data_IF_986145499064
#
_entry.id   IF_986145499064
#
_cell.length_a   1.000
_cell.length_b   1.000
_cell.length_c   1.000
_cell.angle_alpha   90.00
_cell.angle_beta   90.00
_cell.angle_gamma   90.00
#
_symmetry.space_group_name_H-M   'P 1'
#
loop_
_entity.id
_entity.type
_entity.pdbx_description
1 polymer ?
#
# COMPACT_ATOMS: atom_id res chain seq x y z
N UNK A 1 64.70 29.34 42.16
CA UNK A 1 64.98 28.02 43.02
C UNK A 1 65.11 28.14 44.35
N UNK A 2 64.51 27.82 45.58
CA UNK A 2 63.66 27.39 46.34
C UNK A 2 62.54 27.51 47.44
N UNK A 3 61.66 27.20 47.15
CA UNK A 3 61.07 25.73 47.96
C UNK A 3 60.70 26.11 49.48
N UNK A 4 59.81 26.28 49.77
CA UNK A 4 59.12 25.90 51.21
C UNK A 4 57.92 26.49 51.86
N UNK A 5 56.76 25.57 52.29
CA UNK A 5 56.28 24.47 52.91
C UNK A 5 55.17 25.04 53.20
N UNK A 6 54.04 23.71 53.16
CA UNK A 6 52.86 23.47 53.83
C UNK A 6 52.31 24.03 54.73
N UNK A 7 51.29 24.31 55.11
CA UNK A 7 50.56 23.95 56.39
C UNK A 7 49.33 23.81 56.22
N UNK A 8 48.86 22.21 57.14
CA UNK A 8 47.55 22.06 57.01
C UNK A 8 46.70 22.64 57.91
N UNK A 9 45.32 22.43 57.64
CA UNK A 9 44.45 22.21 58.85
C UNK A 9 43.29 21.98 58.01
N UNK A 10 43.07 20.68 58.75
CA UNK A 10 41.91 19.48 58.89
C UNK A 10 40.66 20.16 59.36
N UNK A 11 39.63 19.40 58.65
CA UNK A 11 37.86 19.44 59.23
C UNK A 11 37.53 20.60 59.72
N UNK A 12 36.49 20.82 58.71
CA UNK A 12 34.98 20.85 60.12
C UNK A 12 33.69 20.61 58.74
N UNK A 13 32.83 19.43 58.77
CA UNK A 13 31.83 19.32 58.15
C UNK A 13 30.47 19.95 58.97
N UNK A 14 30.14 20.52 57.28
CA UNK A 14 28.93 19.96 57.41
C UNK A 14 28.09 19.97 55.41
N UNK A 15 27.43 18.82 55.58
CA UNK A 15 26.70 18.71 54.89
C UNK A 15 25.28 19.19 55.12
N UNK A 16 25.28 20.18 54.52
CA UNK A 16 23.55 20.87 53.80
C UNK A 16 23.05 20.49 53.20
N UNK A 17 22.42 19.41 53.43
CA UNK A 17 21.36 18.80 52.06
C UNK A 17 19.87 19.88 52.78
N UNK A 18 19.96 20.85 51.62
CA UNK A 18 19.28 21.91 50.92
C UNK A 18 17.93 20.74 50.75
N UNK A 19 16.94 20.13 51.24
CA UNK A 19 15.44 19.64 51.30
C UNK A 19 14.88 20.33 49.72
N UNK A 20 15.12 20.15 48.44
CA UNK A 20 14.45 20.01 47.54
C UNK A 20 12.96 19.51 48.05
N UNK A 21 11.89 20.35 48.21
CA UNK A 21 10.28 20.49 48.76
C UNK A 21 9.71 19.53 46.98
N UNK A 22 10.31 18.40 47.16
CA UNK A 22 9.61 17.48 46.12
C UNK A 22 8.30 17.89 45.99
N UNK A 23 7.54 18.54 44.75
CA UNK A 23 6.59 19.19 44.51
C UNK A 23 5.06 17.41 44.00
N UNK A 24 4.54 16.56 45.01
CA UNK A 24 4.42 15.65 44.83
C UNK A 24 2.76 15.93 44.07
N UNK A 25 2.96 15.16 42.71
CA UNK A 25 2.67 15.14 41.34
C UNK A 25 1.08 14.42 42.42
N UNK A 26 -0.03 15.26 41.74
CA UNK A 26 -0.80 14.30 42.32
C UNK A 26 -1.11 12.61 42.02
N UNK A 27 -1.16 11.86 42.57
CA UNK A 27 -1.26 10.78 42.17
C UNK A 27 -3.42 10.40 41.30
N UNK A 28 -2.92 10.41 40.24
CA UNK A 28 -4.11 10.12 39.98
C UNK A 28 -4.32 8.29 39.77
N UNK A 29 -4.98 8.60 40.69
CA UNK A 29 -5.71 6.89 40.61
C UNK A 29 -7.09 6.71 39.98
N UNK A 30 -6.24 6.47 38.85
CA UNK A 30 -7.31 5.71 38.12
C UNK A 30 -8.15 4.62 38.52
N UNK A 31 -9.25 4.89 38.79
CA UNK A 31 -10.20 3.66 38.68
C UNK A 31 -10.07 2.09 38.14
N UNK A 32 -9.38 1.32 38.77
CA UNK A 32 -9.44 0.05 38.40
C UNK A 32 -10.67 -0.28 37.99
N UNK A 33 -11.33 0.25 36.81
CA UNK A 33 -12.90 -0.27 36.04
C UNK A 33 -12.68 -2.23 36.18
N UNK A 34 -13.18 -3.07 36.90
CA UNK A 34 -13.09 -3.78 36.87
C UNK A 34 -14.81 -4.40 36.51
N UNK A 35 -14.83 -4.36 35.08
CA UNK A 35 -15.70 -4.56 33.96
C UNK A 35 -14.88 -5.31 32.55
N UNK A 36 -14.40 -5.97 32.75
CA UNK A 36 -14.07 -6.87 32.08
C UNK A 36 -15.42 -7.49 31.11
N UNK A 37 -15.73 -6.56 30.53
CA UNK A 37 -16.67 -6.63 29.41
C UNK A 37 -16.06 -7.08 28.17
N UNK A 38 -15.49 -8.46 27.86
CA UNK A 38 -15.19 -8.80 26.19
C UNK A 38 -16.05 -8.32 25.78
N UNK A 39 -15.56 -7.34 24.79
CA UNK A 39 -16.50 -6.78 23.30
C UNK A 39 -15.43 -8.05 22.60
N UNK A 40 -16.70 -9.15 22.58
CA UNK A 40 -16.51 -10.02 21.42
C UNK A 40 -16.80 -9.20 19.91
N UNK A 41 -15.87 -9.23 19.38
CA UNK A 41 -15.87 -8.36 17.86
C UNK A 41 -16.94 -9.77 17.37
N UNK A 42 -17.58 -9.04 17.00
CA UNK A 42 -18.72 -9.68 16.67
C UNK A 42 -18.05 -10.72 14.93
N UNK A 43 -17.85 -12.03 14.93
CA UNK A 43 -17.46 -12.54 13.92
C UNK A 43 -18.22 -12.14 12.54
N UNK A 44 -17.11 -11.88 11.96
CA UNK A 44 -17.66 -11.13 10.10
C UNK A 44 -18.20 -12.67 9.18
N UNK A 45 -19.03 -13.19 10.04
CA UNK A 45 -19.69 -14.43 9.02
C UNK A 45 -21.56 -13.66 9.32
N UNK A 46 -21.97 -13.34 7.86
CA UNK A 46 -23.19 -13.77 7.42
C UNK A 46 -23.52 -12.23 6.53
N UNK A 47 -23.40 -12.56 5.30
CA UNK A 47 -24.02 -11.87 4.27
C UNK A 47 -23.97 -13.01 2.86
N UNK A 48 -23.96 -14.42 3.19
CA UNK A 48 -23.92 -15.06 1.42
C UNK A 48 -24.94 -15.70 1.68
N UNK A 49 -25.97 -15.34 1.39
CA UNK A 49 -27.21 -16.15 0.79
C UNK A 49 -27.85 -15.15 -0.89
N UNK A 50 -27.90 -15.09 -1.75
CA UNK A 50 -28.67 -15.19 -2.55
C UNK A 50 -27.52 -14.58 -3.99
N UNK A 51 -27.32 -15.44 -5.17
CA UNK A 51 -27.23 -15.70 -6.45
C UNK A 51 -26.77 -16.83 -6.94
N UNK A 52 -27.61 -17.38 -6.51
CA UNK A 52 -26.98 -19.22 -6.88
C UNK A 52 -27.87 -20.36 -7.97
N UNK A 53 -29.26 -19.40 -7.94
CA UNK A 53 -30.31 -20.28 -8.22
C UNK A 53 -30.15 -19.88 -9.64
N UNK A 54 -29.83 -19.54 -10.68
CA UNK A 54 -30.59 -19.32 -11.82
C UNK A 54 -29.16 -20.09 -12.76
N UNK A 55 -29.07 -20.42 -14.13
CA UNK A 55 -28.50 -21.04 -14.34
C UNK A 55 -28.08 -22.46 -14.69
N UNK A 56 -28.70 -23.04 -15.35
CA UNK A 56 -28.74 -24.44 -15.71
C UNK A 56 -27.77 -24.36 -16.71
N UNK A 57 -26.60 -25.44 -16.47
CA UNK A 57 -25.46 -25.30 -18.09
C UNK A 57 -25.79 -26.57 -18.83
N UNK A 58 -26.43 -26.05 -20.37
CA UNK A 58 -26.52 -26.68 -21.59
C UNK A 58 -24.78 -27.87 -21.74
N UNK A 59 -24.77 -28.74 -22.69
CA UNK A 59 -24.29 -29.81 -22.90
C UNK A 59 -22.70 -28.93 -24.24
N UNK A 60 -21.58 -29.64 -23.36
CA UNK A 60 -20.24 -29.27 -23.91
C UNK A 60 -20.25 -29.81 -25.65
N UNK A 61 -19.58 -28.64 -26.39
CA UNK A 61 -19.43 -28.50 -27.64
C UNK A 61 -17.87 -28.86 -27.90
N UNK A 62 -17.49 -30.41 -28.43
CA UNK A 62 -16.06 -29.85 -28.53
C UNK A 62 -15.29 -28.88 -29.31
N UNK A 63 -13.97 -28.64 -29.14
CA UNK A 63 -13.15 -27.57 -30.07
C UNK A 63 -12.71 -28.55 -30.59
N UNK A 64 -12.05 -28.14 -32.45
CA UNK A 64 -11.51 -28.75 -33.38
C UNK A 64 -10.37 -28.13 -33.41
N UNK A 65 -9.27 -28.55 -33.58
CA UNK A 65 -8.08 -27.77 -33.65
C UNK A 65 -7.68 -27.31 -35.15
N UNK A 66 -7.82 -26.08 -35.68
CA UNK A 66 -7.27 -25.66 -36.74
C UNK A 66 -5.87 -24.52 -36.12
N UNK A 67 -4.55 -25.09 -36.25
CA UNK A 67 -3.30 -24.28 -36.34
C UNK A 67 -2.90 -23.58 -37.70
N UNK A 68 -3.08 -22.73 -37.87
CA UNK A 68 -3.04 -21.21 -38.07
C UNK A 68 -1.71 -20.88 -37.95
N UNK A 69 -0.49 -20.64 -38.42
CA UNK A 69 0.71 -20.11 -38.29
C UNK A 69 0.63 -18.92 -38.88
N UNK A 70 0.44 -17.83 -37.86
CA UNK A 70 0.91 -16.39 -38.33
C UNK A 70 2.24 -15.62 -37.79
N UNK A 71 3.13 -15.88 -38.52
CA UNK A 71 4.19 -15.26 -38.54
C UNK A 71 4.12 -13.41 -38.78
N UNK A 72 4.50 -12.73 -38.33
CA UNK A 72 4.64 -11.29 -38.61
C UNK A 72 3.29 -10.68 -37.93
N UNK A 73 3.64 -10.54 -36.80
CA UNK A 73 3.10 -8.88 -36.11
C UNK A 73 3.78 -8.18 -34.73
N UNK A 74 4.31 -7.15 -35.04
CA UNK A 74 5.02 -5.53 -34.71
C UNK A 74 4.63 -6.30 -33.12
N UNK A 75 5.87 -6.33 -32.79
CA UNK A 75 6.25 -6.28 -31.16
C UNK A 75 6.17 -4.74 -30.38
N UNK A 76 4.99 -4.14 -30.80
CA UNK A 76 5.08 -2.49 -30.42
C UNK A 76 4.91 -3.33 -28.76
N UNK A 77 6.24 -2.87 -28.36
CA UNK A 77 7.52 -3.18 -26.96
C UNK A 77 6.21 -2.69 -25.74
N UNK A 78 4.82 -3.65 -25.39
CA UNK A 78 4.06 -2.92 -24.50
C UNK A 78 4.57 -2.46 -23.24
N UNK A 79 4.93 -1.07 -23.09
CA UNK A 79 5.83 -0.85 -22.36
C UNK A 79 4.86 -1.04 -20.48
N UNK A 80 5.98 -1.81 -19.90
CA UNK A 80 5.53 -2.82 -18.72
C UNK A 80 5.18 -2.11 -18.08
N UNK A 81 4.09 -1.93 -17.04
CA UNK A 81 3.62 -0.87 -16.06
C UNK A 81 4.71 -0.88 -15.17
N UNK A 82 5.13 -0.16 -14.27
CA UNK A 82 6.12 0.10 -13.32
C UNK A 82 5.98 -0.85 -12.12
N UNK A 83 4.57 -0.82 -11.58
CA UNK A 83 4.18 -2.03 -10.73
C UNK A 83 3.89 -3.31 -11.08
N UNK A 84 3.82 -3.42 -12.48
CA UNK A 84 4.24 -5.16 -12.64
C UNK A 84 5.20 -5.31 -12.40
N UNK A 85 6.76 -4.75 -12.93
CA UNK A 85 7.93 -4.75 -12.64
C UNK A 85 8.31 -4.94 -10.50
N UNK A 86 7.48 -4.18 -9.98
CA UNK A 86 8.27 -4.64 -8.55
C UNK A 86 6.96 -5.47 -8.57
N UNK A 87 5.82 -5.67 -8.41
CA UNK A 87 4.49 -6.20 -8.11
C UNK A 87 5.10 -8.18 -7.85
N UNK A 88 4.68 -8.49 -6.68
CA UNK A 88 4.08 -9.98 -6.35
C UNK A 88 2.63 -10.64 -6.32
N UNK A 89 2.95 -11.95 -6.37
CA UNK A 89 1.29 -12.20 -6.14
C UNK A 89 0.81 -12.30 -5.14
N UNK A 90 2.11 -12.30 -3.75
CA UNK A 90 1.43 -11.79 -2.20
C UNK A 90 1.62 -10.35 -1.67
N UNK A 91 2.25 -9.62 -2.60
CA UNK A 91 2.05 -7.75 -2.43
C UNK A 91 3.50 -7.95 -2.17
N UNK A 92 4.09 -6.40 -2.65
CA UNK A 92 5.72 -6.18 -2.78
C UNK A 92 5.81 -4.89 -1.50
N UNK A 93 6.62 -4.97 -0.32
CA UNK A 93 7.38 -3.80 0.59
C UNK A 93 8.09 -2.80 -0.47
N UNK A 94 8.21 -1.49 0.19
CA UNK A 94 8.89 -0.56 -0.14
C UNK A 94 9.77 -0.24 0.88
N UNK A 95 10.95 0.09 1.15
CA UNK A 95 11.45 0.69 1.87
C UNK A 95 12.67 1.90 1.54
N UNK A 96 13.10 2.70 2.04
CA UNK A 96 14.51 3.50 1.90
C UNK A 96 14.34 4.78 1.19
N UNK A 97 14.80 6.09 1.10
CA UNK A 97 14.79 7.26 0.78
C UNK A 97 14.13 7.44 -0.24
N UNK A 98 14.30 6.36 -1.63
CA UNK A 98 13.64 6.61 -2.51
C UNK A 98 11.95 6.26 -2.66
N UNK A 99 11.75 5.45 -1.61
CA UNK A 99 10.63 4.90 -1.78
C UNK A 99 9.12 5.34 -2.14
N UNK A 100 8.97 6.34 -1.71
CA UNK A 100 7.77 7.45 -1.56
C UNK A 100 7.95 8.07 -3.13
N UNK A 101 9.22 8.69 -3.58
CA UNK A 101 9.53 9.07 -4.79
C UNK A 101 9.25 7.66 -5.91
N UNK A 102 9.19 6.58 -5.68
CA UNK A 102 9.09 5.23 -7.05
C UNK A 102 7.60 5.29 -6.87
N UNK A 103 7.20 4.94 -5.20
CA UNK A 103 5.43 4.84 -5.08
C UNK A 103 4.27 6.02 -5.65
N UNK A 104 5.21 7.41 -5.92
CA UNK A 104 4.78 8.69 -6.67
C UNK A 104 4.52 8.01 -7.85
N UNK A 105 5.80 7.43 -8.28
CA UNK A 105 5.73 7.46 -10.10
C UNK A 105 5.24 6.47 -10.44
N UNK A 106 4.95 5.15 -9.45
CA UNK A 106 3.78 4.06 -10.19
C UNK A 106 2.54 4.83 -10.10
N UNK A 107 1.81 5.35 -9.18
CA UNK A 107 0.67 5.89 -9.13
C UNK A 107 0.28 6.93 -10.17
N UNK A 108 1.19 7.94 -10.65
CA UNK A 108 1.41 8.75 -11.66
C UNK A 108 1.11 7.84 -12.56
N UNK A 109 1.92 7.02 -13.53
CA UNK A 109 2.04 6.22 -14.38
C UNK A 109 0.29 5.39 -14.13
N UNK A 110 -0.13 4.95 -13.41
CA UNK A 110 -1.03 3.98 -13.38
C UNK A 110 -2.18 4.67 -13.40
N UNK A 111 -2.34 6.00 -12.94
CA UNK A 111 -3.53 7.05 -13.27
C UNK A 111 -3.19 7.57 -14.90
N UNK A 112 -2.33 7.91 -15.59
CA UNK A 112 -1.80 8.71 -16.74
C UNK A 112 -1.84 7.83 -17.60
N UNK A 113 -1.31 6.46 -17.10
CA UNK A 113 -0.98 5.62 -18.52
C UNK A 113 -2.51 5.02 -19.45
N UNK A 114 -1.97 4.58 -20.25
CA UNK A 114 -3.08 4.20 -21.38
C UNK A 114 -2.34 2.48 -20.92
N UNK A 115 -1.82 2.00 -20.30
CA UNK A 115 -1.55 0.57 -19.81
C UNK A 115 -2.36 0.15 -18.74
N UNK A 116 -3.30 -1.13 -19.12
CA UNK A 116 -4.19 -2.30 -18.72
C UNK A 116 -4.53 -2.25 -17.05
N UNK A 117 -4.62 -1.11 -16.60
CA UNK A 117 -5.18 -0.40 -14.73
C UNK A 117 -6.66 -0.34 -15.45
N UNK A 118 -7.43 -1.05 -14.83
CA UNK A 118 -8.82 -0.60 -14.45
C UNK A 118 -9.52 -0.11 -13.33
N UNK A 119 -8.38 0.34 -12.20
CA UNK A 119 -8.78 0.92 -11.22
C UNK A 119 -7.47 0.83 -9.96
N UNK A 120 -7.19 2.22 -9.49
CA UNK A 120 -6.38 2.48 -8.76
C UNK A 120 -6.76 2.45 -7.17
N UNK A 121 -6.61 1.71 -6.51
CA UNK A 121 -7.03 1.90 -5.02
C UNK A 121 -6.40 2.61 -4.12
N UNK A 122 -6.34 3.49 -3.06
CA UNK A 122 -5.50 4.17 -2.01
C UNK A 122 -6.02 4.19 -0.76
N UNK A 123 -6.04 4.68 0.47
CA UNK A 123 -6.86 5.86 1.44
C UNK A 123 -6.40 6.51 1.29
N UNK A 124 -6.94 7.86 1.89
CA UNK A 124 -6.85 8.99 1.87
C UNK A 124 -5.99 9.34 2.69
N UNK A 125 -4.95 8.87 3.63
CA UNK A 125 -3.93 8.86 4.40
C UNK A 125 -2.39 8.78 3.53
N UNK A 126 -2.52 7.20 2.73
CA UNK A 126 -2.05 6.96 1.73
C UNK A 126 -1.29 8.10 0.91
N UNK A 127 -2.72 8.79 0.33
CA UNK A 127 -2.58 9.74 -1.18
C UNK A 127 -2.25 10.74 -0.63
N UNK A 128 -2.46 11.27 0.85
CA UNK A 128 -1.82 13.12 1.11
C UNK A 128 -0.58 12.38 1.50
N UNK A 129 0.01 11.30 1.92
CA UNK A 129 1.54 11.26 2.21
C UNK A 129 2.50 11.37 0.73
N UNK A 130 1.67 10.77 -0.31
CA UNK A 130 2.18 11.01 -1.72
C UNK A 130 2.17 12.26 -2.65
N UNK A 131 1.05 12.52 -2.07
CA UNK A 131 0.92 14.15 -2.99
C UNK A 131 0.46 15.23 -2.81
N UNK A 132 0.61 15.23 -1.23
CA UNK A 132 0.16 16.10 -0.06
C UNK A 132 -1.15 16.27 -0.14
N UNK A 133 -1.82 16.83 1.01
CA UNK A 133 -3.31 16.82 1.10
C UNK A 133 -3.92 17.96 0.21
N UNK A 134 -3.68 19.16 -0.42
CA UNK A 134 -4.16 20.01 -1.31
C UNK A 134 -3.89 19.53 -2.51
N UNK A 135 -3.17 18.97 -2.35
CA UNK A 135 -3.55 18.41 -3.93
C UNK A 135 -3.90 16.92 -4.15
N UNK A 136 -3.55 15.96 -3.53
CA UNK A 136 -4.53 15.15 -3.47
C UNK A 136 -6.16 15.41 -3.90
N UNK A 137 -6.69 16.39 -3.37
CA UNK A 137 -8.28 16.59 -3.54
C UNK A 137 -8.54 16.77 -4.98
N UNK A 138 -7.33 17.66 -6.12
CA UNK A 138 -7.83 17.98 -6.80
C UNK A 138 -7.86 16.78 -8.11
N UNK A 139 -6.35 15.51 -7.34
CA UNK A 139 -6.36 14.19 -7.93
C UNK A 139 -7.52 13.27 -8.07
N UNK A 140 -8.20 13.59 -6.10
CA UNK A 140 -9.34 12.61 -6.77
C UNK A 140 -10.21 13.10 -7.38
N UNK A 141 -10.87 14.25 -7.56
CA UNK A 141 -12.08 14.63 -8.73
C UNK A 141 -11.62 14.66 -10.23
N UNK A 142 -10.43 14.66 -10.13
CA UNK A 142 -9.86 14.69 -12.14
C UNK A 142 -9.66 13.03 -12.30
N UNK A 143 -9.73 12.40 -11.39
CA UNK A 143 -9.45 10.93 -11.90
C UNK A 143 -10.13 10.27 -11.45
N UNK A 144 -11.50 10.00 -10.87
CA UNK A 144 -12.53 9.66 -11.05
C UNK A 144 -13.37 9.04 -12.36
N UNK A 145 -13.32 7.76 -12.59
CA UNK A 145 -13.77 6.98 -11.73
C UNK A 145 -12.14 5.74 -11.72
N UNK A 146 -11.12 6.55 -12.14
CA UNK A 146 -10.19 5.51 -12.16
C UNK A 146 -9.57 5.10 -10.84
N UNK A 147 -9.29 6.30 -10.19
CA UNK A 147 -8.71 6.09 -8.70
C UNK A 147 -10.40 6.16 -7.62
N UNK A 148 -9.60 5.08 -6.85
CA UNK A 148 -11.05 4.98 -5.72
C UNK A 148 -9.70 5.24 -4.73
N UNK A 149 -10.24 6.26 -3.67
CA UNK A 149 -10.10 6.70 -2.34
C UNK A 149 -10.94 6.17 -1.37
N UNK A 150 -10.59 5.66 -0.35
CA UNK A 150 -11.03 5.23 1.28
C UNK A 150 -10.19 5.65 2.29
N UNK A 151 -11.54 6.28 2.99
CA UNK A 151 -11.17 6.58 4.36
C UNK A 151 -10.11 5.39 5.05
N UNK A 152 -10.41 4.42 5.23
CA UNK A 152 -9.82 4.15 5.62
C UNK A 152 -9.17 2.27 4.95
N UNK A 153 -8.33 1.70 5.32
CA UNK A 153 -7.83 0.60 5.15
C UNK A 153 -8.84 -0.85 5.14
N UNK A 154 -9.51 -0.78 6.12
CA UNK A 154 -10.50 -1.50 5.99
C UNK A 154 -11.71 -1.52 5.27
N UNK A 155 -12.14 -0.46 4.78
CA UNK A 155 -12.81 0.15 3.38
C UNK A 155 -11.98 -0.12 2.11
N UNK A 156 -11.08 -0.23 2.07
CA UNK A 156 -10.35 -0.46 1.05
C UNK A 156 -10.22 -2.07 0.91
N UNK A 157 -10.03 -2.84 1.52
CA UNK A 157 -10.06 -4.26 1.61
C UNK A 157 -11.70 -4.62 1.42
N UNK A 158 -12.43 -4.29 1.97
CA UNK A 158 -14.02 -4.12 1.73
C UNK A 158 -14.63 -4.03 0.34
N UNK A 159 -14.25 -2.97 -0.47
CA UNK A 159 -14.22 -2.53 -1.90
C UNK A 159 -13.29 -3.58 -2.77
N UNK A 160 -11.98 -3.78 -2.15
CA UNK A 160 -11.56 -5.27 -2.48
C UNK A 160 -12.28 -6.14 -3.12
N UNK A 161 -12.36 -7.03 -1.98
CA UNK A 161 -13.43 -7.80 -1.93
C UNK A 161 -14.56 -8.15 -2.62
N UNK A 162 -15.50 -7.11 -2.68
CA UNK A 162 -16.42 -6.72 -3.83
C UNK A 162 -16.03 -6.80 -5.10
N UNK A 163 -14.83 -5.98 -5.59
CA UNK A 163 -14.15 -6.08 -6.84
C UNK A 163 -13.63 -7.37 -7.56
N UNK A 164 -13.16 -8.45 -6.13
CA UNK A 164 -12.60 -9.68 -6.49
C UNK A 164 -14.19 -10.26 -7.12
N UNK A 165 -14.92 -10.42 -6.85
CA UNK A 165 -16.51 -11.38 -6.44
C UNK A 165 -17.24 -11.06 -8.12
N UNK A 166 -16.49 -9.77 -8.21
CA UNK A 166 -17.20 -9.16 -9.60
C UNK A 166 -16.54 -9.46 -10.77
N UNK A 167 -15.26 -9.38 -10.67
CA UNK A 167 -14.06 -10.01 -11.11
C UNK A 167 -13.84 -11.71 -11.38
N UNK A 168 -14.62 -12.17 -10.67
CA UNK A 168 -14.44 -13.85 -10.77
C UNK A 168 -16.13 -13.96 -11.07
N UNK A 169 -16.70 -13.52 -11.57
CA UNK A 169 -18.28 -13.11 -12.15
C UNK A 169 -18.07 -12.98 -13.82
N UNK A 170 -17.38 -12.01 -13.66
CA UNK A 170 -17.13 -11.30 -15.42
C UNK A 170 -15.80 -12.36 -16.40
N UNK A 171 -15.12 -12.91 -15.03
CA UNK A 171 -13.94 -13.81 -15.90
C UNK A 171 -14.76 -15.49 -16.36
N UNK A 172 -15.99 -15.19 -15.46
CA UNK A 172 -16.63 -16.97 -15.56
C UNK A 172 -17.45 -16.79 -17.25
N UNK A 173 -17.93 -16.11 -17.45
CA UNK A 173 -18.46 -15.47 -18.44
C UNK A 173 -17.80 -15.20 -20.13
N UNK A 174 -16.42 -14.73 -19.69
CA UNK A 174 -15.58 -13.77 -20.84
C UNK A 174 -14.66 -15.44 -21.11
N UNK A 175 -13.91 -15.22 -22.39
CA UNK A 175 -13.00 -16.16 -22.68
C UNK A 175 -11.80 -15.56 -22.00
N UNK A 176 -11.32 -16.70 -21.80
CA UNK A 176 -10.15 -16.46 -20.47
C UNK A 176 -8.42 -15.86 -21.05
N UNK A 177 -8.63 -15.91 -22.78
CA UNK A 177 -7.46 -15.41 -23.46
C UNK A 177 -7.35 -13.86 -23.07
N UNK A 178 -8.17 -13.04 -22.81
CA UNK A 178 -8.59 -12.17 -22.75
C UNK A 178 -7.92 -11.05 -21.62
N UNK A 179 -6.23 -11.07 -21.84
CA UNK A 179 -5.98 -10.90 -20.11
C UNK A 179 -6.73 -9.47 -19.45
N UNK A 180 -7.50 -9.89 -17.88
CA UNK A 180 -7.83 -8.49 -17.62
C UNK A 180 -6.94 -7.72 -16.85
N UNK A 181 -7.65 -6.44 -17.19
CA UNK A 181 -7.00 -4.93 -16.61
C UNK A 181 -6.50 -5.29 -14.99
N UNK A 182 -5.34 -4.61 -14.91
CA UNK A 182 -4.72 -4.81 -13.61
C UNK A 182 -5.90 -3.84 -12.25
N UNK A 183 -5.77 -4.44 -11.51
CA UNK A 183 -6.20 -3.67 -9.80
C UNK A 183 -4.90 -3.49 -9.22
N UNK A 184 -4.76 -1.70 -9.06
CA UNK A 184 -3.52 -1.36 -8.08
C UNK A 184 -4.02 -0.94 -7.27
N UNK A 185 -2.87 -1.43 -6.26
CA UNK A 185 -3.35 -1.56 -4.85
C UNK A 185 -2.20 -0.60 -4.12
N UNK A 186 -2.49 0.02 -3.69
CA UNK A 186 -0.95 1.03 -2.44
C UNK A 186 -1.93 1.12 -1.13
N UNK A 187 -1.19 0.84 -0.41
CA UNK A 187 -1.16 0.21 1.22
C UNK A 187 -0.22 0.73 2.15
N UNK A 188 -0.36 1.35 3.34
CA UNK A 188 0.60 1.00 4.15
C UNK A 188 -0.21 0.10 5.78
N UNK A 189 -0.01 -1.47 5.39
CA UNK A 189 -0.92 -2.22 6.36
C UNK A 189 -0.50 -1.71 7.60
N UNK A 190 1.09 -1.72 8.06
CA UNK A 190 1.28 -1.21 9.93
C UNK A 190 0.68 -2.61 10.22
N UNK A 191 0.33 -2.42 11.39
CA UNK A 191 -0.25 -3.90 12.22
C UNK A 191 -1.15 -4.98 11.61
N UNK A 192 -1.77 -4.44 10.34
CA UNK A 192 -3.12 -5.42 9.76
C UNK A 192 -2.59 -6.17 8.82
N UNK A 193 -1.32 -6.02 8.39
CA UNK A 193 -0.62 -6.53 7.47
C UNK A 193 -1.09 -8.25 7.38
N UNK A 194 -1.54 -9.10 8.27
CA UNK A 194 -2.01 -10.35 8.00
C UNK A 194 -3.15 -10.31 7.19
N UNK A 195 -4.41 -9.13 7.70
CA UNK A 195 -5.45 -8.84 6.95
C UNK A 195 -5.47 -8.92 5.58
N UNK A 196 -4.31 -7.94 5.22
CA UNK A 196 -3.99 -7.40 3.72
C UNK A 196 -3.65 -8.58 3.17
N UNK A 197 -3.01 -9.20 3.72
CA UNK A 197 -2.12 -10.87 3.17
C UNK A 197 -3.53 -11.65 2.49
N UNK A 198 -4.57 -11.77 3.85
CA UNK A 198 -5.73 -12.53 3.21
C UNK A 198 -6.35 -11.69 2.28
N UNK A 199 -6.78 -10.62 2.45
CA UNK A 199 -7.65 -10.36 1.20
C UNK A 199 -6.67 -10.57 -0.55
N UNK A 200 -5.17 -10.29 -0.09
CA UNK A 200 -4.53 -10.78 -1.44
C UNK A 200 -4.58 -12.04 -1.84
N UNK A 201 -4.88 -12.89 -0.49
CA UNK A 201 -4.60 -14.39 -1.23
C UNK A 201 -6.09 -14.75 -1.79
N UNK A 202 -7.24 -14.39 -1.37
CA UNK A 202 -8.51 -14.66 -2.32
C UNK A 202 -8.69 -14.04 -3.37
N UNK A 203 -7.89 -12.60 -3.83
CA UNK A 203 -7.97 -12.42 -5.13
C UNK A 203 -7.70 -13.03 -6.33
N UNK A 204 -8.59 -13.41 -7.41
CA UNK A 204 -7.97 -14.00 -8.66
C UNK A 204 -6.52 -13.67 -9.08
N UNK A 205 -6.11 -14.62 -9.16
CA UNK A 205 -4.65 -14.45 -9.81
C UNK A 205 -3.83 -13.36 -10.70
N UNK A 206 -3.28 -12.69 -10.84
CA UNK A 206 -2.74 -11.87 -12.00
C UNK A 206 -3.82 -10.43 -11.53
N UNK A 207 -4.35 -10.20 -11.27
CA UNK A 207 -5.27 -9.12 -11.83
C UNK A 207 -5.33 -7.72 -10.37
N UNK A 208 -4.37 -8.40 -9.60
CA UNK A 208 -4.45 -6.93 -8.60
C UNK A 208 -3.01 -7.03 -8.32
N UNK A 209 -2.18 -5.71 -8.25
CA UNK A 209 -0.90 -5.42 -7.72
C UNK A 209 -0.91 -4.34 -6.32
N UNK A 210 -0.16 -5.42 -5.81
CA UNK A 210 -0.67 -4.80 -4.18
C UNK A 210 0.94 -4.15 -3.87
N UNK A 211 0.77 -3.02 -3.49
CA UNK A 211 2.46 -2.21 -3.39
C UNK A 211 2.31 -1.38 -2.06
N UNK A 212 3.13 -1.99 -0.86
CA UNK A 212 3.11 -1.53 0.36
C UNK A 212 4.16 -0.79 1.03
N UNK A 213 3.81 0.58 1.07
CA UNK A 213 4.71 1.32 2.10
C UNK A 213 5.60 0.63 3.51
N UNK A 214 6.65 0.58 3.25
CA UNK A 214 7.46 0.17 4.30
C UNK A 214 7.34 -1.41 4.47
N UNK A 215 8.11 -2.12 5.27
CA UNK A 215 8.27 -3.54 5.33
C UNK A 215 7.05 -4.54 5.04
N UNK A 216 7.20 -5.98 4.56
CA UNK A 216 6.28 -6.46 3.85
C UNK A 216 6.61 -7.20 4.19
N UNK A 217 5.81 -8.82 5.52
CA UNK A 217 6.57 -9.60 5.67
C UNK A 217 6.00 -11.21 5.18
N UNK A 218 5.44 -10.84 3.91
CA UNK A 218 4.39 -11.98 3.40
C UNK A 218 4.94 -11.92 1.81
N UNK A 219 6.18 -11.08 1.48
CA UNK A 219 6.36 -10.95 -0.09
C UNK A 219 7.68 -10.40 0.04
N UNK A 220 8.79 -9.83 -1.24
CA UNK A 220 10.02 -9.38 -1.11
C UNK A 220 9.50 -7.65 -0.80
N UNK A 221 10.33 -7.20 -0.26
CA UNK A 221 10.69 -5.77 -0.03
C UNK A 221 11.86 -5.00 -0.28
N UNK A 222 11.68 -4.31 -1.35
CA UNK A 222 12.26 -3.54 -2.33
C UNK A 222 13.24 -2.27 -1.33
N UNK A 223 14.53 -2.44 -1.57
CA UNK A 223 15.23 -1.32 -0.85
C UNK A 223 15.54 -0.37 -2.32
N UNK A 224 15.08 0.95 -1.82
CA UNK A 224 15.03 2.29 -2.97
C UNK A 224 15.87 3.19 -2.56
N UNK A 225 17.18 3.51 -3.19
CA UNK A 225 17.92 4.50 -2.62
C UNK A 225 17.56 5.76 -3.16
N UNK A 226 18.06 6.91 -2.99
CA UNK A 226 17.48 8.13 -3.51
C UNK A 226 17.96 7.97 -4.66
N UNK A 227 18.81 6.89 -5.77
CA UNK A 227 19.58 7.03 -6.65
C UNK A 227 18.07 5.83 -7.82
N UNK A 228 17.35 5.40 -7.01
CA UNK A 228 16.43 4.04 -7.44
C UNK A 228 16.78 2.34 -6.48
N UNK A 229 16.10 1.65 -7.19
CA UNK A 229 15.76 0.63 -6.89
C UNK A 229 17.41 0.01 -6.64
N UNK A 230 17.25 -1.40 -5.81
CA UNK A 230 18.36 -2.00 -5.67
C UNK A 230 18.43 -3.41 -5.95
N UNK A 231 18.84 -4.36 -7.17
CA UNK A 231 19.84 -3.65 -8.22
C UNK A 231 19.26 -2.55 -9.03
N UNK A 232 20.09 -1.92 -9.60
CA UNK A 232 19.95 -1.36 -10.52
C UNK A 232 19.42 -1.92 -11.65
N UNK A 233 18.14 -1.45 -12.23
CA UNK A 233 16.93 -1.35 -13.46
C UNK A 233 18.25 -1.20 -14.53
N UNK A 234 17.78 -2.10 -15.60
CA UNK A 234 18.40 -1.46 -16.89
C UNK A 234 18.56 -0.26 -17.53
N UNK A 235 17.32 -0.06 -17.73
CA UNK A 235 16.88 1.95 -17.64
C UNK A 235 16.72 2.45 -16.64
N UNK A 236 17.01 3.71 -16.22
CA UNK A 236 16.67 5.18 -15.26
C UNK A 236 15.10 4.82 -15.15
N UNK A 237 14.59 4.77 -13.69
CA UNK A 237 13.52 5.06 -13.25
C UNK A 237 13.34 6.48 -12.81
N UNK A 238 12.94 7.31 -13.45
CA UNK A 238 12.29 8.62 -13.49
C UNK A 238 11.56 8.44 -11.79
N UNK A 239 12.22 9.28 -10.36
CA UNK A 239 11.96 9.50 -9.29
C UNK A 239 11.11 10.51 -9.02
N UNK A 240 9.95 10.49 -9.07
CA UNK A 240 8.80 11.44 -9.11
C UNK A 240 9.18 12.18 -7.49
N UNK A 241 9.16 13.81 -7.44
CA UNK A 241 8.88 14.51 -5.99
C UNK A 241 7.23 14.93 -6.31
N UNK A 242 6.43 15.04 -5.09
CA UNK A 242 5.25 15.24 -5.05
C UNK A 242 4.47 16.10 -6.01
N UNK A 243 5.21 17.74 -6.37
CA UNK A 243 5.71 18.15 -7.31
C UNK A 243 5.07 18.13 -8.58
N UNK A 244 6.38 16.97 -9.18
CA UNK A 244 6.01 16.72 -10.35
C UNK A 244 5.28 16.39 -10.70
N UNK A 245 5.03 14.51 -9.73
CA UNK A 245 3.89 13.50 -9.34
C UNK A 245 2.10 14.77 -9.53
N UNK A 246 2.22 15.34 -9.20
CA UNK A 246 0.51 16.84 -9.27
C UNK A 246 0.63 17.41 -10.59
N UNK A 247 1.92 17.97 -11.15
CA UNK A 247 2.06 18.54 -12.10
C UNK A 247 1.81 17.50 -13.78
N UNK A 248 2.11 16.06 -13.91
CA UNK A 248 1.74 15.54 -14.76
C UNK A 248 0.38 15.04 -14.64
N UNK A 249 -0.39 15.17 -13.67
CA UNK A 249 -1.33 14.38 -12.92
C UNK A 249 -2.33 15.91 -13.55
N UNK A 250 -2.24 16.84 -13.45
CA UNK A 250 -3.06 17.77 -14.17
C UNK A 250 -2.81 18.11 -15.18
N UNK A 251 -1.52 17.80 -16.08
CA UNK A 251 -1.28 18.23 -16.99
C UNK A 251 -1.62 17.29 -18.34
N UNK A 252 -2.65 16.25 -18.28
CA UNK A 252 -3.05 15.06 -18.97
C UNK A 252 -4.70 15.11 -18.64
N UNK A 253 -5.18 16.54 -18.76
CA UNK A 253 -6.73 16.38 -18.37
C UNK A 253 -7.02 16.76 -19.99
N UNK A 254 -6.76 16.25 -21.13
CA UNK A 254 -7.25 17.23 -22.35
C UNK A 254 -7.85 15.97 -23.25
#
# INVERSE_FOLDING_TARGET
MTSTSARTCKACDRLTTRGTTQTRRPRITLPTNKDSRCTFRPALRTIRTRLRDLFIPGPLGEPSPQRTCTDGRDAGTKTELLAQAFGHPHGAGFIGPGANPLLRTMLTEALTGKAGVAQVITTRVDLDRLLSPLSAETVIESRRPRLQVTESLEDAIEHLENEADMTTMIRATNDPSSGSPAVVWFATPGPDADVVHETLQRWPANSLIALMSGLWPYGPTHVIEETGPRPLPSQPIPLLSAEQAVMRLSGNTS
#
